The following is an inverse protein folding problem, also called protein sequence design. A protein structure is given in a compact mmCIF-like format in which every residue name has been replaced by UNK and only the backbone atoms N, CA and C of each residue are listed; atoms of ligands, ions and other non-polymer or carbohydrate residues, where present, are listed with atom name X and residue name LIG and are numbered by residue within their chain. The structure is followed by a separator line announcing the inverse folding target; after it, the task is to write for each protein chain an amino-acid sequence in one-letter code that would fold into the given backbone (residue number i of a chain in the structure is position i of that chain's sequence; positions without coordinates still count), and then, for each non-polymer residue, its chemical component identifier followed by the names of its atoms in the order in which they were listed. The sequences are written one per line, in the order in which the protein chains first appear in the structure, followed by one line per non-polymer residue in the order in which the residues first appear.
data_IF_549813907715
#
_entry.id   IF_549813907715
#
_cell.length_a   1.000
_cell.length_b   1.000
_cell.length_c   1.000
_cell.angle_alpha   90.00
_cell.angle_beta   90.00
_cell.angle_gamma   90.00
#
_symmetry.space_group_name_H-M   'P 1'
#
loop_
_entity.id
_entity.type
_entity.pdbx_description
1 polymer ?
#
# COMPACT_ATOMS: atom_id res chain seq x y z
N UNK A 1 28.79 -16.41 -59.82
CA UNK A 1 29.09 -15.59 -58.98
C UNK A 1 27.91 -14.51 -58.40
N UNK A 2 27.02 -14.18 -59.79
CA UNK A 2 25.63 -13.15 -59.42
C UNK A 2 24.70 -13.81 -58.21
N UNK A 3 25.07 -15.54 -57.64
CA UNK A 3 24.09 -15.86 -56.82
C UNK A 3 24.77 -15.63 -55.22
N UNK A 4 26.06 -15.65 -55.36
CA UNK A 4 26.75 -15.69 -54.04
C UNK A 4 26.65 -13.85 -53.44
N UNK A 5 26.35 -13.54 -54.39
CA UNK A 5 26.44 -11.70 -54.11
C UNK A 5 25.26 -11.10 -53.92
N UNK A 6 24.18 -12.18 -54.69
CA UNK A 6 22.57 -11.24 -54.04
C UNK A 6 22.39 -12.15 -52.66
N UNK A 7 22.67 -13.39 -52.50
CA UNK A 7 22.67 -14.24 -50.65
C UNK A 7 23.86 -13.39 -49.94
N UNK A 8 24.89 -13.25 -50.20
CA UNK A 8 25.58 -11.96 -49.03
C UNK A 8 24.38 -10.50 -49.05
N UNK A 9 24.23 -9.98 -49.95
CA UNK A 9 22.91 -8.87 -49.90
C UNK A 9 21.75 -9.02 -49.11
N UNK A 10 21.22 -10.35 -49.41
CA UNK A 10 19.92 -10.71 -48.22
C UNK A 10 20.33 -10.85 -46.77
N UNK A 11 21.78 -11.53 -46.46
CA UNK A 11 21.98 -12.04 -45.28
C UNK A 11 22.29 -10.71 -44.13
N UNK A 12 22.76 -9.74 -45.41
CA UNK A 12 23.23 -8.02 -44.88
C UNK A 12 21.59 -7.34 -44.14
N UNK A 13 20.88 -7.75 -45.46
CA UNK A 13 19.26 -7.20 -44.96
C UNK A 13 19.01 -7.50 -43.83
N UNK A 14 19.47 -9.09 -43.69
CA UNK A 14 18.13 -9.91 -42.48
C UNK A 14 18.88 -9.52 -41.46
N UNK A 15 20.20 -9.30 -41.37
CA UNK A 15 21.37 -8.95 -40.06
C UNK A 15 20.75 -7.69 -39.92
N UNK A 16 20.78 -6.40 -40.94
CA UNK A 16 20.09 -5.04 -40.27
C UNK A 16 18.70 -5.28 -39.87
N UNK A 17 17.93 -6.04 -40.49
CA UNK A 17 16.29 -5.81 -39.50
C UNK A 17 16.29 -6.58 -38.57
N UNK A 18 17.12 -8.17 -38.32
CA UNK A 18 17.41 -8.15 -36.79
C UNK A 18 17.99 -7.17 -35.91
N UNK A 19 19.06 -6.45 -35.96
CA UNK A 19 19.66 -5.44 -35.54
C UNK A 19 18.70 -4.47 -35.42
N UNK A 20 17.42 -3.76 -35.89
CA UNK A 20 16.47 -2.51 -35.81
C UNK A 20 15.14 -3.34 -35.39
N UNK A 21 15.36 -4.47 -35.12
CA UNK A 21 14.15 -4.77 -34.64
C UNK A 21 14.50 -5.28 -33.23
N UNK A 22 15.80 -5.31 -32.66
CA UNK A 22 16.37 -5.04 -31.16
C UNK A 22 16.70 -3.66 -30.40
N UNK A 23 16.12 -3.00 -31.27
CA UNK A 23 16.40 -1.34 -31.10
C UNK A 23 14.94 -0.99 -30.39
N UNK A 24 14.13 -2.11 -30.30
CA UNK A 24 12.76 -1.35 -29.18
C UNK A 24 13.79 -1.11 -27.64
N UNK A 25 14.39 -0.14 -27.34
CA UNK A 25 14.95 0.08 -26.35
C UNK A 25 14.00 0.41 -24.95
N UNK A 26 14.13 -0.79 -24.56
CA UNK A 26 12.91 -0.78 -23.51
C UNK A 26 13.07 0.36 -22.79
N UNK A 27 11.57 0.79 -23.08
CA UNK A 27 11.61 2.22 -22.88
C UNK A 27 11.25 1.90 -21.36
N UNK A 28 12.24 2.67 -20.56
CA UNK A 28 12.24 2.82 -19.05
C UNK A 28 10.74 3.86 -18.43
N UNK A 29 9.30 3.73 -18.35
CA UNK A 29 8.54 4.02 -18.35
C UNK A 29 8.43 4.89 -16.90
N UNK A 30 8.66 3.97 -15.96
CA UNK A 30 8.81 4.46 -14.15
C UNK A 30 9.41 5.89 -14.06
N UNK A 31 10.37 6.42 -14.99
CA UNK A 31 11.39 7.07 -15.35
C UNK A 31 10.37 8.86 -15.16
N UNK A 32 9.47 8.47 -15.80
CA UNK A 32 8.00 9.58 -16.26
C UNK A 32 7.08 9.79 -14.95
N UNK A 33 6.86 8.76 -13.97
CA UNK A 33 6.57 9.00 -12.82
C UNK A 33 6.94 9.46 -11.58
N UNK A 34 6.43 10.74 -11.29
CA UNK A 34 6.63 11.72 -10.08
C UNK A 34 5.93 11.60 -8.66
N UNK A 35 6.12 10.73 -7.68
CA UNK A 35 5.21 10.30 -6.88
C UNK A 35 4.98 11.55 -6.27
N UNK A 36 5.85 13.12 -6.34
CA UNK A 36 5.46 13.85 -4.82
C UNK A 36 4.18 14.62 -5.93
N UNK A 37 4.13 14.37 -6.97
CA UNK A 37 2.39 15.17 -7.44
C UNK A 37 1.17 14.87 -6.92
N UNK A 38 0.73 15.80 -6.01
CA UNK A 38 -0.53 15.46 -5.19
C UNK A 38 -0.05 15.49 -3.76
N UNK A 39 1.02 15.53 -3.28
CA UNK A 39 1.79 15.50 -2.29
C UNK A 39 1.72 16.45 -1.22
N UNK A 40 1.85 17.85 -1.61
CA UNK A 40 1.75 19.02 -0.86
C UNK A 40 0.60 19.55 -1.52
N UNK A 41 -0.18 20.87 -0.30
CA UNK A 41 -1.16 22.21 -0.81
C UNK A 41 -0.67 22.80 -1.31
N UNK A 42 -1.58 23.37 -2.20
CA UNK A 42 -0.99 24.51 -2.79
C UNK A 42 -1.88 25.49 -2.06
N UNK A 43 -2.76 25.39 -1.52
CA UNK A 43 -3.74 26.10 -0.50
C UNK A 43 -4.22 25.24 0.86
N UNK A 44 -4.10 25.64 1.98
CA UNK A 44 -4.33 24.88 3.50
C UNK A 44 -5.12 23.87 2.93
N UNK A 45 -6.47 23.77 2.52
CA UNK A 45 -7.05 22.65 2.35
C UNK A 45 -6.83 22.24 0.92
N UNK A 46 -6.30 22.05 0.08
CA UNK A 46 -6.34 21.55 -1.74
C UNK A 46 -4.63 20.64 -1.69
N UNK A 47 -4.54 19.55 -1.00
CA UNK A 47 -3.53 18.40 -1.44
C UNK A 47 -4.57 17.51 -1.84
N UNK A 48 -3.25 16.89 -2.79
CA UNK A 48 -3.92 15.69 -3.69
C UNK A 48 -4.02 14.52 -2.60
N UNK A 49 -3.61 14.57 -1.72
CA UNK A 49 -3.44 13.56 0.03
C UNK A 49 -2.73 12.14 -1.13
N UNK A 50 -1.85 12.50 -1.65
CA UNK A 50 -0.54 11.44 -2.35
C UNK A 50 0.33 11.14 -1.21
N UNK A 51 0.94 9.83 -1.36
CA UNK A 51 2.31 9.78 -0.47
C UNK A 51 3.13 9.52 -1.51
N UNK A 52 4.33 10.06 -1.38
CA UNK A 52 5.74 9.40 -2.05
C UNK A 52 6.29 7.85 -2.19
N UNK A 53 5.88 7.00 -1.42
CA UNK A 53 6.49 6.34 -1.09
C UNK A 53 6.09 4.95 -1.63
N UNK A 54 7.14 3.69 -1.00
CA UNK A 54 7.43 2.90 -1.49
C UNK A 54 5.77 1.73 -1.49
N UNK A 55 5.33 1.29 -3.01
CA UNK A 55 4.34 0.78 -3.08
C UNK A 55 4.63 -0.22 -4.44
N UNK A 56 3.77 -1.53 -4.73
CA UNK A 56 3.48 -2.08 -6.00
C UNK A 56 1.96 -1.60 -6.81
N UNK A 57 1.91 -2.35 -7.61
CA UNK A 57 0.61 -1.95 -7.79
C UNK A 57 -0.46 -3.05 -7.49
N UNK A 58 -1.62 -1.92 -6.62
CA UNK A 58 -2.24 -2.34 -6.22
C UNK A 58 -1.97 -3.57 -5.03
N UNK A 59 -0.88 -3.08 -4.24
CA UNK A 59 -0.51 -3.43 -2.76
C UNK A 59 -1.00 -3.53 -1.86
N UNK A 60 -1.30 -4.62 -0.79
CA UNK A 60 -1.73 -4.58 0.82
C UNK A 60 -0.71 -3.05 1.46
N UNK A 61 0.75 -3.34 1.17
CA UNK A 61 1.75 -2.38 1.72
C UNK A 61 1.84 -1.27 0.93
N UNK A 62 1.77 0.05 1.50
CA UNK A 62 2.22 1.27 1.17
C UNK A 62 2.87 2.26 2.10
N UNK A 63 4.62 1.95 1.91
CA UNK A 63 5.12 2.21 2.84
C UNK A 63 5.67 3.19 2.22
N UNK A 64 5.69 4.85 3.58
CA UNK A 64 6.10 5.74 2.93
C UNK A 64 6.45 6.72 4.08
N UNK A 65 6.98 7.76 4.57
CA UNK A 65 7.30 8.20 5.52
C UNK A 65 6.05 9.26 6.14
N UNK A 66 5.92 9.36 7.23
CA UNK A 66 4.82 10.16 7.91
C UNK A 66 5.29 11.88 8.39
N UNK A 67 5.26 12.63 7.52
CA UNK A 67 5.27 14.03 7.82
C UNK A 67 4.74 14.86 9.04
N UNK A 68 3.47 14.42 9.57
CA UNK A 68 2.56 14.88 10.43
C UNK A 68 2.82 13.90 11.84
N UNK A 69 2.39 14.29 13.10
CA UNK A 69 2.34 13.33 14.28
C UNK A 69 1.58 13.08 14.52
N UNK A 70 0.36 13.35 13.49
CA UNK A 70 -0.90 13.04 14.18
C UNK A 70 -1.96 13.55 12.91
N UNK A 71 -1.58 12.67 11.85
CA UNK A 71 -2.55 12.89 10.08
C UNK A 71 -3.76 13.65 10.26
N UNK A 72 -4.24 14.23 9.76
CA UNK A 72 -5.81 14.62 9.88
C UNK A 72 -6.15 14.91 8.64
N UNK A 73 -7.24 15.24 8.29
CA UNK A 73 -8.04 15.50 6.73
C UNK A 73 -7.24 15.92 5.79
N UNK A 74 -6.20 17.15 6.22
CA UNK A 74 -5.80 17.84 5.38
C UNK A 74 -4.43 16.90 4.61
N UNK A 75 -3.75 16.30 5.63
CA UNK A 75 -2.76 15.07 4.99
C UNK A 75 -2.94 13.77 5.31
N UNK A 76 -4.32 13.51 4.85
CA UNK A 76 -5.08 12.14 4.83
C UNK A 76 -3.73 10.92 4.40
N UNK A 77 -2.80 11.58 3.73
CA UNK A 77 -2.21 9.93 3.69
C UNK A 77 -0.92 10.02 4.30
N UNK A 78 -1.06 10.81 5.47
CA UNK A 78 0.38 11.35 6.28
C UNK A 78 1.56 11.76 5.76
N UNK A 79 1.64 12.27 4.33
CA UNK A 79 2.98 12.95 3.91
C UNK A 79 2.39 14.18 3.34
N UNK A 80 2.72 15.64 3.50
CA UNK A 80 2.80 16.89 3.12
C UNK A 80 4.34 16.83 2.10
N UNK A 81 4.40 17.47 1.25
CA UNK A 81 5.38 18.06 1.06
C UNK A 81 6.37 19.53 0.86
N UNK A 82 5.08 20.18 2.10
CA UNK A 82 5.82 21.60 2.52
C UNK A 82 5.62 21.10 3.91
N UNK A 83 6.14 19.90 4.57
CA UNK A 83 6.41 19.63 5.85
C UNK A 83 7.83 19.20 5.61
N UNK A 84 8.94 19.70 6.70
CA UNK A 84 10.25 19.85 7.03
C UNK A 84 10.71 18.41 8.60
N UNK A 85 9.79 17.71 8.83
CA UNK A 85 9.96 16.31 9.83
C UNK A 85 9.23 15.70 9.37
N UNK A 86 10.06 14.28 9.63
CA UNK A 86 9.51 13.36 9.31
C UNK A 86 9.55 12.32 10.82
N UNK A 87 8.06 11.44 11.39
CA UNK A 87 8.01 11.23 12.59
C UNK A 87 7.99 9.62 12.31
N UNK A 88 8.51 8.87 10.85
CA UNK A 88 8.59 7.74 10.73
C UNK A 88 8.29 7.13 9.54
N UNK A 89 8.06 6.03 9.42
CA UNK A 89 7.55 4.94 8.19
C UNK A 89 6.68 4.43 8.39
N UNK A 90 5.31 4.47 8.22
CA UNK A 90 4.40 3.39 8.09
C UNK A 90 3.82 2.94 6.95
N UNK A 91 3.19 1.48 7.13
CA UNK A 91 2.86 0.89 6.18
C UNK A 91 1.72 0.67 5.78
N UNK A 92 0.84 1.20 6.11
CA UNK A 92 -0.30 1.65 5.48
C UNK A 92 -1.11 2.58 5.19
N UNK A 93 -1.85 3.20 4.24
CA UNK A 93 -1.95 4.61 4.19
C UNK A 93 -3.45 4.53 3.15
N UNK A 94 -4.04 6.04 3.33
CA UNK A 94 -4.64 6.23 2.01
C UNK A 94 -4.42 7.07 1.11
N UNK A 95 -4.77 7.10 -0.04
CA UNK A 95 -4.29 8.16 -1.22
C UNK A 95 -5.48 8.48 -1.93
N UNK A 96 -5.23 9.70 -2.40
CA UNK A 96 -6.24 10.60 -2.92
C UNK A 96 -7.88 10.70 -2.09
N UNK A 97 -7.69 10.44 -1.02
CA UNK A 97 -8.86 10.96 -0.19
C UNK A 97 -9.10 11.87 1.04
N UNK A 98 -10.15 12.61 1.09
CA UNK A 98 -10.52 13.43 1.84
C UNK A 98 -10.64 12.99 3.00
N UNK A 99 -10.30 12.02 3.58
CA UNK A 99 -10.43 11.23 5.27
C UNK A 99 -9.10 10.74 5.51
N UNK A 100 -8.71 10.64 6.53
CA UNK A 100 -7.70 10.15 7.15
C UNK A 100 -8.07 8.73 7.96
N UNK A 101 -7.44 7.64 7.58
CA UNK A 101 -7.30 6.70 8.51
C UNK A 101 -6.10 5.59 8.05
N UNK A 102 -5.83 4.93 8.55
CA UNK A 102 -4.56 3.80 8.37
C UNK A 102 -3.41 4.15 9.20
N UNK A 103 -2.47 4.15 8.56
CA UNK A 103 -1.21 5.11 9.32
C UNK A 103 -0.52 3.80 9.95
N UNK A 104 -0.47 2.33 9.28
CA UNK A 104 -0.46 1.49 10.63
C UNK A 104 0.93 1.15 10.92
N UNK A 105 1.59 0.49 11.77
CA UNK A 105 2.65 0.30 12.19
C UNK A 105 3.98 0.87 11.56
N UNK A 106 4.48 1.68 12.75
CA UNK A 106 5.55 2.55 12.06
C UNK A 106 6.75 2.43 12.83
N UNK A 107 7.73 2.64 11.51
CA UNK A 107 9.27 2.38 12.25
C UNK A 107 10.12 3.65 12.33
N UNK A 108 10.65 4.22 13.17
CA UNK A 108 11.59 5.60 13.05
C UNK A 108 12.89 4.31 13.50
N UNK A 109 13.67 4.56 12.78
CA UNK A 109 15.21 4.55 12.61
C UNK A 109 16.22 6.37 13.67
N UNK A 110 16.82 5.86 14.75
CA UNK A 110 17.06 7.26 15.44
C UNK A 110 18.92 6.00 16.10
N UNK A 111 19.75 7.42 16.01
CA UNK A 111 20.73 6.94 17.11
C UNK A 111 20.85 7.75 18.48
N UNK A 112 19.80 8.60 18.85
CA UNK A 112 19.72 9.59 20.00
C UNK A 112 18.48 9.24 20.85
N UNK A 113 17.33 8.37 20.59
CA UNK A 113 16.18 8.11 21.40
C UNK A 113 15.23 9.05 20.83
N UNK A 114 15.30 9.88 19.99
CA UNK A 114 14.45 10.48 19.14
C UNK A 114 13.56 10.09 18.55
N UNK A 115 11.91 10.57 18.51
CA UNK A 115 11.11 9.86 17.14
C UNK A 115 11.24 10.61 16.61
N UNK A 116 11.80 11.56 15.61
CA UNK A 116 11.63 12.47 14.98
C UNK A 116 12.70 12.85 14.10
N UNK A 117 13.13 12.93 13.14
CA UNK A 117 14.33 14.22 12.20
C UNK A 117 13.61 15.56 11.47
N UNK A 118 14.59 16.03 11.25
CA UNK A 118 14.61 17.16 9.91
C UNK A 118 15.11 16.49 9.18
N UNK A 119 14.30 16.37 7.51
CA UNK A 119 14.90 16.27 6.12
C UNK A 119 14.56 17.73 5.50
N UNK A 120 15.41 17.33 4.33
CA UNK A 120 15.11 18.15 2.57
C UNK A 120 15.22 17.59 1.75
N UNK A 121 14.24 18.12 1.01
CA UNK A 121 14.03 17.75 -0.35
C UNK A 121 14.99 17.38 -1.54
N UNK A 122 15.87 18.25 -0.94
CA UNK A 122 17.28 18.14 -1.39
C UNK A 122 18.22 16.55 -1.48
N UNK A 123 17.98 15.83 -0.02
CA UNK A 123 18.47 14.52 0.14
C UNK A 123 17.27 13.56 0.51
N UNK A 124 15.97 14.40 -0.75
CA UNK A 124 14.76 13.33 -0.56
C UNK A 124 14.54 12.79 -2.14
N UNK A 125 14.31 11.48 -2.44
CA UNK A 125 13.99 10.89 -3.97
C UNK A 125 13.07 9.91 -3.78
N UNK A 126 12.22 9.57 -4.88
CA UNK A 126 10.53 8.82 -5.06
C UNK A 126 10.40 8.04 -6.26
N UNK A 127 10.29 7.45 -6.57
CA UNK A 127 10.29 6.22 -7.56
C UNK A 127 9.37 5.42 -7.92
N UNK A 128 8.84 5.09 -8.53
CA UNK A 128 7.68 3.59 -8.35
C UNK A 128 8.71 2.49 -7.44
N UNK A 129 8.07 2.00 -6.67
CA UNK A 129 8.29 1.16 -5.64
C UNK A 129 9.44 1.37 -4.96
N UNK A 130 9.89 3.17 -4.74
CA UNK A 130 10.89 2.72 -3.94
C UNK A 130 11.18 4.35 -3.60
N UNK A 131 11.78 4.88 -2.53
CA UNK A 131 11.63 6.03 -2.14
C UNK A 131 13.22 5.94 -0.75
N UNK A 132 13.65 7.59 -1.08
CA UNK A 132 14.89 7.05 0.04
C UNK A 132 14.34 8.92 0.71
N UNK A 133 15.16 9.07 1.70
CA UNK A 133 15.64 10.76 2.53
C UNK A 133 16.73 10.48 3.32
N UNK A 134 17.85 11.21 3.28
CA UNK A 134 18.36 11.71 4.62
C UNK A 134 17.49 12.14 6.20
N UNK A 135 18.03 11.71 7.02
CA UNK A 135 17.17 12.15 8.22
C UNK A 135 18.42 12.69 8.96
N UNK A 136 18.29 14.02 8.92
CA UNK A 136 19.03 14.64 9.42
C UNK A 136 20.24 14.58 10.15
N UNK A 137 18.64 15.26 11.17
CA UNK A 137 19.13 15.23 12.98
C UNK A 137 19.96 13.80 13.09
N UNK A 138 19.41 12.63 13.02
CA UNK A 138 20.10 11.33 12.98
C UNK A 138 21.36 10.88 11.77
N UNK A 139 21.29 11.55 10.91
CA UNK A 139 22.50 11.02 10.43
C UNK A 139 22.05 9.61 9.86
N UNK A 140 21.35 9.65 9.29
CA UNK A 140 20.70 7.78 8.72
C UNK A 140 19.98 8.00 7.17
N UNK A 141 20.73 7.58 6.32
CA UNK A 141 19.85 7.64 5.28
C UNK A 141 18.69 6.32 5.24
N UNK A 142 17.84 6.77 5.17
CA UNK A 142 16.64 5.93 5.09
C UNK A 142 16.07 5.18 3.86
N UNK A 143 15.83 4.12 2.98
CA UNK A 143 15.58 3.73 1.80
C UNK A 143 14.59 2.61 2.01
N UNK A 144 13.60 2.79 1.40
CA UNK A 144 12.23 1.83 1.46
C UNK A 144 12.10 1.42 0.02
N UNK A 145 11.57 0.08 0.30
CA UNK A 145 10.73 -1.13 -1.13
C UNK A 145 9.81 -1.58 -0.70
N UNK A 146 8.83 -1.85 -1.03
CA UNK A 146 7.68 -2.85 -0.85
C UNK A 146 7.31 -3.94 -2.17
N UNK A 147 7.05 -5.43 -1.24
CA UNK A 147 6.12 -6.21 -2.28
C UNK A 147 4.74 -5.92 -2.14
N UNK A 148 3.92 -7.02 -2.13
CA UNK A 148 2.57 -7.10 -2.30
C UNK A 148 1.84 -6.78 -0.77
N UNK A 149 2.67 -7.50 -0.19
CA UNK A 149 2.51 -7.80 1.39
C UNK A 149 3.84 -7.68 2.76
N UNK A 150 4.62 -6.89 2.20
CA UNK A 150 6.23 -7.04 3.05
C UNK A 150 6.36 -5.85 2.10
N UNK A 151 6.96 -4.66 3.43
CA UNK A 151 7.82 -3.59 3.36
C UNK A 151 8.85 -3.96 3.92
N UNK A 152 9.94 -3.14 3.07
CA UNK A 152 11.77 -3.31 3.16
C UNK A 152 12.12 -2.18 3.06
N UNK A 153 12.75 -1.74 4.45
CA UNK A 153 13.60 -0.68 5.29
C UNK A 153 15.03 -1.49 4.97
N UNK A 154 15.87 -0.01 4.62
CA UNK A 154 16.99 -0.08 4.61
C UNK A 154 17.76 0.99 5.24
N UNK A 155 18.54 1.00 6.36
CA UNK A 155 19.32 2.28 7.33
C UNK A 155 20.65 1.94 7.30
N UNK A 156 20.80 3.20 6.50
CA UNK A 156 22.47 3.07 6.43
C UNK A 156 22.73 4.60 7.42
N UNK A 157 23.74 4.22 8.30
CA UNK A 157 24.47 5.17 9.39
C UNK A 157 25.68 5.94 9.43
N UNK A 158 25.93 6.89 9.92
CA UNK A 158 27.21 7.12 9.83
C UNK A 158 27.81 6.81 10.92
N UNK A 159 29.48 6.60 11.19
CA UNK A 159 30.17 5.83 12.14
C UNK A 159 30.19 6.33 13.50
N UNK A 160 29.92 5.54 14.43
CA UNK A 160 30.65 6.04 15.75
C UNK A 160 29.02 6.13 16.71
N UNK A 161 28.10 5.80 16.18
CA UNK A 161 26.45 6.00 16.77
C UNK A 161 26.38 4.38 17.46
N UNK A 162 25.24 4.23 18.25
CA UNK A 162 24.52 2.74 18.22
C UNK A 162 23.26 2.75 17.49
N UNK A 163 22.89 2.52 16.77
CA UNK A 163 22.02 2.52 15.78
C UNK A 163 20.78 1.50 16.79
N UNK A 164 19.66 2.13 16.68
CA UNK A 164 18.37 1.84 17.58
C UNK A 164 17.11 1.84 16.96
N UNK A 165 16.11 1.07 16.50
CA UNK A 165 14.49 1.49 15.65
C UNK A 165 13.82 1.27 17.04
N UNK A 166 12.67 2.67 16.59
CA UNK A 166 11.48 2.79 17.43
C UNK A 166 10.62 1.71 16.40
N UNK A 167 9.85 0.92 17.23
CA UNK A 167 8.60 0.05 16.25
C UNK A 167 7.28 0.82 17.15
N UNK A 168 7.10 1.38 16.42
CA UNK A 168 5.22 2.58 17.12
C UNK A 168 3.63 1.89 16.87
N UNK A 169 2.83 1.30 17.65
CA UNK A 169 2.12 0.62 17.72
C UNK A 169 0.88 1.39 17.87
N UNK A 170 1.10 3.03 18.47
CA UNK A 170 0.05 4.02 19.03
C UNK A 170 0.07 4.95 17.90
N UNK A 171 0.87 5.33 16.93
CA UNK A 171 1.31 6.11 15.83
C UNK A 171 -0.27 5.43 15.12
N UNK A 172 -0.73 6.59 14.52
CA UNK A 172 -1.91 6.66 13.48
C UNK A 172 -2.40 7.72 12.79
N UNK A 173 -3.51 7.94 12.38
CA UNK A 173 -4.25 9.04 11.66
C UNK A 173 -5.34 9.44 12.55
N UNK A 174 -5.74 11.00 12.40
CA UNK A 174 -6.85 10.57 13.10
C UNK A 174 -6.99 10.36 14.88
N UNK A 175 -5.19 10.77 14.94
CA UNK A 175 -5.00 10.32 17.15
C UNK A 175 -6.17 11.20 18.06
N UNK A 176 -6.73 12.09 17.83
CA UNK A 176 -7.81 13.28 18.49
C UNK A 176 -9.25 12.80 17.99
N UNK A 177 -9.99 12.05 16.49
CA UNK A 177 -10.56 11.69 16.64
C UNK A 177 -11.65 11.06 17.76
N UNK A 178 -12.71 11.31 17.95
CA UNK A 178 -13.47 10.55 18.99
C UNK A 178 -13.66 8.93 18.64
N UNK A 179 -13.55 8.47 17.64
CA UNK A 179 -14.06 7.33 17.27
C UNK A 179 -12.44 6.37 16.39
N UNK A 180 -11.56 6.87 16.80
CA UNK A 180 -10.11 6.32 17.16
C UNK A 180 -10.06 5.87 18.10
N UNK A 181 -9.99 4.23 18.63
CA UNK A 181 -9.19 3.87 19.31
C UNK A 181 -8.30 2.57 19.71
N UNK A 182 -7.23 2.16 19.70
CA UNK A 182 -6.77 0.97 20.37
C UNK A 182 -7.61 0.31 21.02
N UNK A 183 -8.04 -0.84 20.29
CA UNK A 183 -8.70 -1.85 21.28
C UNK A 183 -8.31 -2.51 21.90
N UNK A 184 -6.73 -3.17 21.24
CA UNK A 184 -5.76 -3.90 21.89
C UNK A 184 -4.82 -4.30 20.93
N UNK A 185 -3.27 -4.13 21.59
CA UNK A 185 -1.86 -4.56 20.21
C UNK A 185 -1.33 -5.53 21.26
N UNK A 186 -0.40 -5.57 20.74
CA UNK A 186 0.95 -6.86 21.26
C UNK A 186 2.27 -6.68 20.57
N UNK A 187 3.25 -6.43 21.04
CA UNK A 187 4.38 -6.47 20.72
C UNK A 187 4.97 -7.70 21.58
N UNK A 188 5.80 -8.96 20.67
CA UNK A 188 6.16 -10.07 21.20
C UNK A 188 7.68 -10.19 20.57
N UNK A 189 8.98 -9.88 20.89
CA UNK A 189 10.34 -10.53 20.68
C UNK A 189 10.05 -12.01 20.72
N UNK A 190 10.39 -12.57 19.50
CA UNK A 190 10.40 -14.21 18.96
C UNK A 190 12.02 -15.19 19.60
N UNK A 191 12.76 -13.84 18.50
CA UNK A 191 13.80 -14.30 18.72
C UNK A 191 15.20 -13.14 18.64
N UNK A 192 16.26 -13.08 18.92
CA UNK A 192 16.87 -12.02 18.37
C UNK A 192 16.88 -11.10 17.03
N UNK A 193 16.24 -11.79 16.14
CA UNK A 193 16.06 -10.85 15.04
C UNK A 193 14.22 -11.08 14.51
N UNK A 194 13.88 -11.63 15.09
CA UNK A 194 12.41 -11.19 14.70
C UNK A 194 11.64 -10.61 15.95
N UNK A 195 10.64 -9.51 15.56
CA UNK A 195 9.63 -9.23 16.45
C UNK A 195 8.23 -9.15 15.38
N UNK A 196 7.22 -9.83 16.40
CA UNK A 196 5.83 -10.00 15.75
C UNK A 196 4.97 -8.79 16.60
N UNK A 197 3.81 -9.09 16.20
CA UNK A 197 2.37 -8.68 17.03
C UNK A 197 1.26 -8.32 16.08
N UNK A 198 0.19 -7.25 16.52
CA UNK A 198 -0.82 -6.84 15.97
C UNK A 198 -1.15 -5.70 16.62
N UNK A 199 -2.05 -5.11 16.21
CA UNK A 199 -3.40 -4.09 16.53
C UNK A 199 -4.74 -4.12 15.76
N UNK A 200 -5.79 -4.21 16.69
CA UNK A 200 -6.87 -3.83 16.65
C UNK A 200 -7.23 -2.50 16.98
N UNK A 201 -7.59 -1.61 16.11
CA UNK A 201 -8.36 -0.74 16.20
C UNK A 201 -9.37 0.22 15.10
N UNK A 202 -10.17 1.12 15.94
CA UNK A 202 -11.25 1.21 15.63
C UNK A 202 -10.81 2.89 14.52
N UNK A 203 -12.01 3.54 13.43
CA UNK A 203 -11.52 4.80 13.50
C UNK A 203 -12.57 5.00 12.15
N UNK A 204 -12.20 5.31 11.00
CA UNK A 204 -13.19 5.44 10.15
C UNK A 204 -13.31 4.18 9.08
N UNK A 205 -11.98 3.25 9.26
CA UNK A 205 -12.69 1.95 9.09
C UNK A 205 -13.12 1.37 10.71
N UNK A 206 -14.27 0.69 10.71
CA UNK A 206 -14.91 0.48 11.66
C UNK A 206 -14.14 -0.33 12.78
N UNK A 207 -13.32 -1.56 12.37
CA UNK A 207 -12.84 -2.35 12.72
C UNK A 207 -11.80 -2.64 12.12
N UNK A 208 -10.43 -2.76 12.43
CA UNK A 208 -8.87 -2.95 11.40
C UNK A 208 -8.48 -3.78 12.50
N UNK A 209 -7.88 -5.46 12.58
CA UNK A 209 -7.15 -6.09 12.75
C UNK A 209 -5.95 -5.82 12.21
N UNK A 210 -4.77 -5.37 12.38
CA UNK A 210 -3.53 -5.80 11.29
C UNK A 210 -2.81 -6.78 12.38
N UNK A 211 -1.94 -7.84 11.71
CA UNK A 211 -0.90 -8.58 12.15
C UNK A 211 0.44 -8.24 11.30
N UNK A 212 1.75 -8.27 12.45
CA UNK A 212 2.89 -8.38 11.53
C UNK A 212 3.36 -8.93 11.82
N UNK A 213 4.38 -9.31 11.14
CA UNK A 213 6.00 -10.12 11.08
C UNK A 213 7.42 -9.47 10.97
N UNK A 214 8.27 -8.88 11.59
CA UNK A 214 8.90 -8.07 11.72
C UNK A 214 10.28 -8.65 11.84
N UNK A 215 11.20 -8.75 10.68
CA UNK A 215 12.40 -9.50 10.72
C UNK A 215 13.71 -8.68 10.76
N UNK A 216 14.90 -8.91 11.25
CA UNK A 216 15.97 -7.57 11.06
C UNK A 216 17.25 -8.33 10.77
N UNK A 217 18.21 -7.51 9.95
CA UNK A 217 19.29 -8.26 9.25
C UNK A 217 20.48 -8.47 10.41
N UNK A 218 19.94 -8.19 11.21
CA UNK A 218 21.06 -8.24 12.63
C UNK A 218 20.55 -8.71 13.53
N UNK A 219 21.17 -9.12 14.75
CA UNK A 219 20.32 -9.50 16.32
C UNK A 219 20.26 -8.32 17.04
N UNK A 220 19.11 -7.95 17.67
CA UNK A 220 18.71 -7.33 18.52
C UNK A 220 19.83 -7.36 19.89
N UNK A 221 20.39 -6.60 20.69
CA UNK A 221 21.03 -6.74 21.74
C UNK A 221 20.33 -6.11 22.86
N UNK A 222 19.79 -5.34 22.67
CA UNK A 222 18.60 -4.96 24.25
C UNK A 222 17.43 -4.52 23.70
N UNK A 223 16.46 -5.21 24.00
CA UNK A 223 14.91 -4.36 23.90
C UNK A 223 14.67 -3.56 25.30
N UNK A 224 13.54 -2.79 24.83
CA UNK A 224 12.72 -1.41 25.77
C UNK A 224 11.21 -1.32 25.00
N UNK A 225 10.46 -2.20 25.81
CA UNK A 225 9.23 -2.30 25.62
C UNK A 225 8.70 -1.04 26.29
N UNK A 226 7.35 -0.47 25.49
CA UNK A 226 6.86 0.50 26.35
C UNK A 226 5.19 0.24 26.59
N UNK A 227 4.11 0.80 27.27
CA UNK A 227 3.13 0.57 27.23
C UNK A 227 2.65 2.49 28.09
N UNK A 228 2.60 3.06 27.04
CA UNK A 228 2.57 4.68 27.38
C UNK A 228 3.38 4.85 28.24
N UNK A 229 3.10 5.75 29.45
CA UNK A 229 4.31 6.00 30.46
C UNK A 229 5.15 4.62 31.08
N UNK A 230 4.49 3.32 31.34
CA UNK A 230 5.11 1.78 32.09
C UNK A 230 6.32 1.27 30.70
N UNK A 231 7.67 1.13 31.33
CA UNK A 231 8.62 0.42 30.85
C UNK A 231 9.20 -0.72 31.10
N UNK A 232 9.10 -1.79 29.98
CA UNK A 232 9.47 -3.01 30.55
C UNK A 232 11.04 -3.08 29.62
N UNK A 233 12.10 -3.69 30.32
CA UNK A 233 13.23 -3.97 29.88
C UNK A 233 13.60 -5.54 29.36
N UNK A 234 14.15 -6.08 28.21
CA UNK A 234 14.34 -7.07 28.00
C UNK A 234 12.82 -7.87 28.55
N UNK A 235 12.02 -7.72 27.79
CA UNK A 235 10.97 -8.00 28.66
C UNK A 235 10.27 -8.70 26.86
N UNK A 236 9.95 -10.03 27.08
CA UNK A 236 9.64 -11.09 25.62
C UNK A 236 8.01 -10.82 25.25
N UNK A 237 7.59 -10.05 25.76
CA UNK A 237 5.73 -10.11 25.76
C UNK A 237 5.01 -8.85 26.19
N UNK A 238 4.84 -7.64 24.99
CA UNK A 238 4.02 -7.34 26.41
C UNK A 238 2.23 -7.18 25.54
N UNK A 239 0.98 -6.74 26.20
CA UNK A 239 -0.48 -6.28 25.58
C UNK A 239 -0.39 -4.93 26.18
N UNK A 240 -1.22 -4.16 25.36
CA UNK A 240 -1.69 -2.73 25.78
C UNK A 240 -2.20 -1.82 24.86
N UNK A 241 -2.50 -0.87 24.90
CA UNK A 241 -3.03 0.08 23.69
C UNK A 241 -2.27 1.45 23.41
N UNK A 242 -1.06 1.80 24.03
CA UNK A 242 -0.37 3.28 23.92
C UNK A 242 0.99 2.20 23.72
N UNK A 243 1.12 0.72 22.52
CA UNK A 243 2.50 0.18 22.52
C UNK A 243 3.60 0.83 21.83
N UNK A 244 4.57 0.70 21.96
CA UNK A 244 5.82 1.05 21.21
C UNK A 244 7.22 0.12 21.78
N UNK A 245 8.23 -0.08 21.03
CA UNK A 245 9.47 -0.75 22.01
C UNK A 245 10.31 -0.10 20.91
N UNK A 246 11.97 -0.11 21.80
CA UNK A 246 12.89 0.19 21.37
C UNK A 246 13.86 -0.74 21.15
N UNK A 247 14.06 -0.82 19.48
CA UNK A 247 15.32 -2.25 19.48
C UNK A 247 16.61 -1.66 19.14
N UNK A 248 17.66 -2.16 20.50
CA UNK A 248 18.89 -1.27 20.09
C UNK A 248 19.78 -3.05 19.27
N UNK A 249 20.77 -2.48 18.49
CA UNK A 249 21.97 -3.05 17.34
C UNK A 249 22.98 -2.92 17.66
N UNK A 250 23.70 -3.95 17.23
CA UNK A 250 25.62 -3.85 17.73
C UNK A 250 26.35 -2.81 16.92
N UNK A 251 27.19 -2.43 16.89
CA UNK A 251 28.02 -1.01 16.07
C UNK A 251 28.68 -2.42 15.29
N UNK A 252 28.93 -3.50 15.32
CA UNK A 252 29.88 -4.01 14.87
C UNK A 252 29.92 -4.65 13.22
N UNK A 253 28.82 -4.23 12.61
CA UNK A 253 27.79 -4.89 11.52
C UNK A 253 27.81 -3.67 10.86
N UNK A 254 28.58 -3.21 9.53
CA UNK A 254 28.73 -2.38 8.37
C UNK A 254 28.10 -1.39 8.31
N UNK A 255 27.84 -0.32 9.65
CA UNK A 255 26.75 0.49 9.57
C UNK A 255 25.31 0.86 8.84
N UNK A 256 24.85 -0.59 8.36
CA UNK A 256 23.92 -1.08 7.87
C UNK A 256 22.67 -2.47 8.50
N UNK A 257 21.32 -1.73 8.65
CA UNK A 257 20.40 -2.09 9.39
C UNK A 257 19.27 -2.73 7.77
N UNK A 258 19.06 -3.73 7.66
CA UNK A 258 17.47 -4.23 6.94
C UNK A 258 16.76 -4.68 7.48
N UNK A 259 15.55 -3.95 7.70
CA UNK A 259 14.02 -4.98 8.18
C UNK A 259 13.12 -4.84 7.85
N UNK A 260 12.62 -6.03 7.34
CA UNK A 260 11.39 -6.48 6.60
C UNK A 260 9.95 -6.59 7.64
N UNK A 261 8.81 -5.84 7.57
CA UNK A 261 7.33 -5.73 7.83
C UNK A 261 6.35 -6.43 7.41
N UNK A 262 6.12 -7.52 7.46
CA UNK A 262 5.17 -8.35 6.53
C UNK A 262 3.53 -7.90 6.90
N UNK A 263 2.58 -7.70 6.61
CA UNK A 263 1.47 -7.55 6.99
C UNK A 263 0.24 -8.60 7.10
N UNK A 264 -0.58 -8.89 7.51
CA UNK A 264 -1.79 -9.44 7.43
C UNK A 264 -2.88 -8.96 8.24
N UNK A 265 -4.28 -8.95 7.08
CA UNK A 265 -5.32 -9.12 7.95
C UNK A 265 -6.05 -9.93 8.97
N UNK A 266 -5.06 -11.32 8.58
CA UNK A 266 -5.85 -12.50 9.62
C UNK A 266 -5.52 -12.72 10.66
N UNK A 267 -3.76 -13.28 10.25
CA UNK A 267 -3.11 -13.87 11.65
C UNK A 267 -1.59 -13.57 11.58
N UNK A 268 -0.68 -13.56 12.35
CA UNK A 268 0.87 -13.37 12.27
C UNK A 268 1.37 -14.35 11.98
N UNK A 269 0.72 -15.88 11.57
CA UNK A 269 0.93 -16.86 10.72
C UNK A 269 0.68 -16.70 9.14
N UNK A 270 0.09 -16.22 8.67
CA UNK A 270 -0.27 -15.36 7.60
C UNK A 270 0.91 -14.38 7.09
N UNK A 271 1.50 -13.41 7.79
CA UNK A 271 2.39 -12.58 7.96
C UNK A 271 3.42 -12.82 7.41
N UNK A 272 3.95 -14.61 8.19
CA UNK A 272 4.91 -15.13 8.32
C UNK A 272 5.07 -15.83 6.88
N UNK A 273 3.78 -16.24 6.41
CA UNK A 273 3.67 -16.71 4.93
C UNK A 273 3.69 -15.84 3.71
N UNK A 274 3.60 -15.00 4.06
CA UNK A 274 3.55 -13.84 2.86
C UNK A 274 4.89 -13.08 3.01
N UNK A 275 5.83 -13.18 4.25
CA UNK A 275 7.04 -12.75 3.93
C UNK A 275 7.67 -13.87 3.57
N UNK A 276 7.86 -14.90 3.94
CA UNK A 276 8.52 -16.28 3.01
C UNK A 276 8.30 -16.27 1.64
N UNK A 277 7.22 -15.89 1.48
CA UNK A 277 6.47 -16.62 -0.38
C UNK A 277 7.52 -15.24 -1.16
N UNK A 278 7.04 -13.67 -0.77
CA UNK A 278 7.49 -12.70 -1.52
C UNK A 278 8.62 -12.25 -1.24
N UNK A 279 9.64 -11.97 0.10
CA UNK A 279 10.93 -11.73 0.38
C UNK A 279 11.50 -12.68 1.10
N UNK A 280 11.89 -13.71 0.92
CA UNK A 280 12.64 -15.02 1.33
C UNK A 280 13.98 -14.36 1.99
N UNK A 281 14.95 -12.80 0.82
CA UNK A 281 16.39 -13.17 0.85
C UNK A 281 16.15 -11.63 1.96
N UNK A 282 17.45 -10.76 1.45
CA UNK A 282 18.01 -9.86 2.67
C UNK A 282 18.42 -8.91 1.27
N UNK A 283 18.44 -9.34 -0.35
CA UNK A 283 19.07 -8.31 -1.10
C UNK A 283 17.56 -7.15 -1.48
N UNK A 284 18.17 -5.90 -0.84
CA UNK A 284 17.81 -4.75 -1.41
C UNK A 284 17.32 -4.00 -2.31
N UNK A 285 18.24 -4.41 -3.30
CA UNK A 285 18.37 -3.81 -4.51
C UNK A 285 17.71 -4.84 -5.00
N UNK A 286 17.25 -5.70 -5.01
CA UNK A 286 16.45 -7.26 -6.01
C UNK A 286 15.22 -6.77 -5.70
N UNK A 287 14.66 -6.94 -4.40
CA UNK A 287 13.41 -6.74 -3.89
C UNK A 287 12.80 -5.00 -4.50
N UNK A 288 13.79 -4.39 -4.51
CA UNK A 288 13.46 -2.75 -5.47
C UNK A 288 13.47 -2.60 -6.65
N UNK A 289 14.19 -3.54 -7.52
CA UNK A 289 14.18 -3.86 -8.90
C UNK A 289 12.49 -4.32 -9.37
N UNK A 290 12.43 -5.87 -8.68
CA UNK A 290 11.25 -6.27 -8.51
C UNK A 290 10.06 -5.40 -8.95
N UNK A 291 10.08 -4.48 -7.81
CA UNK A 291 9.01 -3.20 -7.49
C UNK A 291 9.01 -2.37 -8.17
N UNK A 292 9.99 -2.01 -9.61
CA UNK A 292 10.04 -0.86 -10.08
C UNK A 292 9.79 -1.93 -11.24
N UNK A 293 9.78 -3.01 -11.78
CA UNK A 293 9.69 -3.98 -12.73
C UNK A 293 7.51 -4.19 -12.83
N UNK A 294 7.63 -4.79 -11.68
CA UNK A 294 5.81 -4.85 -11.23
C UNK A 294 5.15 -3.20 -12.10
N UNK A 295 5.33 -2.34 -11.39
CA UNK A 295 5.17 -0.82 -12.28
C UNK A 295 5.29 -0.75 -13.82
N UNK A 296 6.56 -0.83 -14.07
CA UNK A 296 6.83 -0.63 -15.52
C UNK A 296 5.73 -1.68 -16.17
N UNK A 297 5.55 -3.27 -15.78
CA UNK A 297 4.62 -3.90 -16.61
C UNK A 297 3.30 -3.32 -16.25
N UNK A 298 2.99 -3.03 -15.79
CA UNK A 298 1.39 -1.85 -15.91
C UNK A 298 1.43 -0.67 -16.50
N UNK A 299 2.49 0.13 -16.34
CA UNK A 299 2.51 1.21 -17.52
C UNK A 299 3.20 1.13 -18.80
N UNK A 300 3.38 -0.09 -19.18
CA UNK A 300 3.76 -0.51 -20.25
C UNK A 300 2.37 -0.95 -21.21
N UNK A 301 1.01 -1.01 -20.46
CA UNK A 301 -0.06 -1.10 -21.48
C UNK A 301 -0.38 -0.24 -21.97
N UNK A 302 0.27 1.32 -21.92
CA UNK A 302 -0.18 2.45 -22.57
C UNK A 302 0.57 3.00 -23.00
N UNK A 303 1.23 3.09 -24.43
CA UNK A 303 2.12 3.87 -24.61
C UNK A 303 1.82 5.42 -25.89
N UNK A 304 2.22 6.49 -24.77
CA UNK A 304 1.73 7.48 -25.71
C UNK A 304 3.15 8.36 -26.06
N UNK A 305 2.96 8.85 -27.49
CA UNK A 305 3.60 9.94 -27.95
C UNK A 305 3.87 11.43 -27.03
N UNK A 306 4.81 11.87 -26.76
CA UNK A 306 4.26 13.23 -26.35
C UNK A 306 5.46 13.96 -25.92
N UNK A 307 5.67 15.39 -25.13
CA UNK A 307 6.40 16.12 -24.82
C UNK A 307 7.06 15.60 -23.13
N UNK A 308 7.98 15.35 -22.44
CA UNK A 308 8.65 15.37 -21.60
C UNK A 308 7.35 15.46 -20.18
N UNK A 309 6.94 16.77 -20.29
CA UNK A 309 5.81 17.20 -19.43
C UNK A 309 4.42 16.42 -19.42
N UNK A 310 4.07 16.37 -20.94
CA UNK A 310 2.74 15.21 -20.86
C UNK A 310 3.19 13.53 -20.53
N UNK A 311 4.14 13.38 -20.76
CA UNK A 311 4.53 11.86 -20.28
C UNK A 311 4.47 12.13 -18.55
N UNK A 312 5.33 12.75 -18.41
CA UNK A 312 4.95 12.77 -16.49
C UNK A 312 3.97 13.10 -15.87
N UNK A 313 2.76 14.03 -16.40
CA UNK A 313 1.41 13.69 -16.30
C UNK A 313 1.04 12.63 -16.29
N UNK A 314 1.19 12.04 -17.41
CA UNK A 314 -0.04 11.19 -18.04
C UNK A 314 0.84 10.11 -17.20
N UNK A 315 1.56 9.89 -17.21
CA UNK A 315 2.41 8.16 -16.31
C UNK A 315 2.05 8.69 -14.50
N UNK A 316 2.36 9.74 -14.31
CA UNK A 316 2.08 9.56 -13.02
C UNK A 316 0.44 9.62 -12.33
N UNK A 317 -0.02 10.17 -13.43
CA UNK A 317 -2.11 9.91 -13.14
C UNK A 317 -2.14 8.58 -13.48
N UNK A 318 -1.71 7.53 -14.69
CA UNK A 318 -1.63 6.20 -14.86
C UNK A 318 -1.73 5.56 -13.21
N UNK A 319 0.05 5.97 -12.70
CA UNK A 319 0.55 5.44 -11.56
C UNK A 319 -0.80 5.97 -10.56
N UNK A 320 -0.93 6.80 -10.27
CA UNK A 320 -1.84 6.94 -9.14
C UNK A 320 -3.36 5.92 -9.11
N UNK A 321 -3.56 5.94 -10.62
CA UNK A 321 -4.89 4.63 -10.52
C UNK A 321 -4.70 3.51 -10.10
N UNK A 322 -3.94 3.09 -9.52
CA UNK A 322 -2.86 1.32 -9.36
C UNK A 322 -2.80 1.45 -7.54
N UNK A 323 -2.64 2.55 -7.11
CA UNK A 323 -1.95 2.70 -5.74
C UNK A 323 -3.51 1.91 -5.04
N UNK A 324 -4.21 2.00 -5.27
CA UNK A 324 -5.46 1.58 -4.72
C UNK A 324 -6.87 1.37 -5.83
N UNK A 325 -7.63 0.26 -6.10
CA UNK A 325 -7.87 -0.44 -4.72
C UNK A 325 -6.84 -1.59 -3.73
N UNK A 326 -6.75 -2.07 -2.70
CA UNK A 326 -5.41 -2.60 -2.12
C UNK A 326 -5.83 -4.32 -2.00
N UNK A 327 -4.87 -5.12 -2.43
CA UNK A 327 -4.97 -6.24 -2.14
C UNK A 327 -5.11 -6.70 -0.96
N UNK A 328 -6.05 -7.78 0.12
CA UNK A 328 -6.61 -7.59 1.26
C UNK A 328 -6.35 -9.14 1.58
N UNK A 329 -6.34 -10.29 0.72
CA UNK A 329 -6.02 -11.71 0.55
C UNK A 329 -4.65 -12.09 0.94
N UNK A 330 -3.93 -12.63 1.96
CA UNK A 330 -2.95 -13.36 1.83
C UNK A 330 -2.48 -14.25 1.15
N UNK A 331 -1.08 -14.74 0.83
CA UNK A 331 -0.84 -15.27 -0.13
C UNK A 331 -1.19 -17.17 -0.10
N UNK A 332 -1.91 -16.97 1.01
CA UNK A 332 -2.50 -18.56 1.03
C UNK A 332 -4.02 -18.21 0.84
N UNK A 333 -4.27 -17.12 0.36
CA UNK A 333 -5.66 -16.91 -0.24
C UNK A 333 -6.48 -16.25 1.07
N UNK A 334 -6.32 -16.43 2.17
CA UNK A 334 -7.06 -15.99 3.22
C UNK A 334 -7.33 -14.39 3.71
N UNK A 335 -8.70 -13.81 4.04
CA UNK A 335 -8.49 -12.91 4.20
C UNK A 335 -9.77 -12.44 5.22
N UNK A 336 -9.77 -11.05 5.98
CA UNK A 336 -10.94 -10.68 7.17
C UNK A 336 -11.64 -10.33 6.29
N UNK A 337 -13.13 -11.38 6.49
CA UNK A 337 -13.96 -11.01 5.64
C UNK A 337 -15.28 -9.74 6.68
N UNK A 338 -16.25 -9.17 5.93
CA UNK A 338 -17.12 -7.78 6.21
C UNK A 338 -17.38 -8.33 7.64
N UNK A 339 -17.90 -9.58 8.18
CA UNK A 339 -18.19 -10.40 9.46
C UNK A 339 -16.88 -10.62 10.41
N UNK A 340 -16.05 -9.95 9.75
CA UNK A 340 -14.66 -10.24 10.94
C UNK A 340 -14.11 -11.69 10.84
N UNK A 341 -15.00 -12.80 10.62
CA UNK A 341 -14.14 -14.18 10.23
C UNK A 341 -13.22 -14.31 9.09
N UNK A 342 -12.58 -15.15 9.49
CA UNK A 342 -11.48 -15.77 8.09
C UNK A 342 -11.77 -16.43 7.60
N UNK A 343 -12.05 -15.70 6.22
CA UNK A 343 -12.62 -16.39 4.93
C UNK A 343 -11.15 -17.03 3.57
N UNK A 344 -11.73 -17.53 2.53
CA UNK A 344 -10.75 -18.18 1.64
C UNK A 344 -11.06 -17.85 0.74
N UNK A 345 -10.25 -17.19 -0.94
CA UNK A 345 -10.60 -16.85 -1.93
C UNK A 345 -10.40 -18.34 -2.77
N UNK A 346 -10.71 -18.66 -3.56
CA UNK A 346 -10.52 -19.89 -4.61
C UNK A 346 -9.13 -19.39 -5.09
N UNK A 347 -8.56 -20.80 -5.55
CA UNK A 347 -7.19 -20.80 -5.98
C UNK A 347 -6.83 -19.63 -7.57
N UNK A 348 -5.86 -18.86 -7.51
CA UNK A 348 -5.83 -17.53 -7.96
C UNK A 348 -6.48 -16.69 -8.03
N UNK A 349 -7.07 -16.69 -7.42
CA UNK A 349 -8.43 -14.91 -6.96
C UNK A 349 -7.30 -14.26 -5.46
N UNK A 350 -7.74 -13.43 -6.24
CA UNK A 350 -7.50 -11.93 -5.28
C UNK A 350 -8.58 -11.51 -4.50
N UNK A 351 -8.67 -11.10 -3.02
CA UNK A 351 -9.64 -10.25 -2.18
C UNK A 351 -8.78 -8.82 -2.08
N UNK A 352 -9.95 -7.94 -2.73
CA UNK A 352 -9.47 -6.54 -2.56
C UNK A 352 -10.45 -5.73 -1.56
N UNK A 353 -10.00 -4.55 -0.92
CA UNK A 353 -10.63 -3.67 -0.42
C UNK A 353 -10.10 -1.93 -0.58
N UNK A 354 -10.86 -1.08 -0.24
CA UNK A 354 -10.14 0.35 -0.15
C UNK A 354 -10.61 0.53 -1.68
N UNK A 355 -12.25 0.13 -1.73
CA UNK A 355 -13.37 0.97 -3.60
C UNK A 355 -13.50 1.90 -3.06
N UNK A 356 -13.12 3.21 -3.08
CA UNK A 356 -13.79 4.45 -3.26
C UNK A 356 -14.47 4.39 -4.41
N UNK A 357 -15.86 3.90 -4.60
CA UNK A 357 -16.68 3.74 -5.62
C UNK A 357 -17.25 4.79 -6.30
N UNK A 358 -17.71 5.89 -5.64
CA UNK A 358 -18.44 7.58 -5.42
C UNK A 358 -17.18 8.07 -6.37
N UNK A 359 -15.74 7.75 -6.07
CA UNK A 359 -14.75 9.06 -6.87
C UNK A 359 -14.38 7.79 -7.52
N UNK A 360 -14.34 6.54 -8.27
CA UNK A 360 -13.93 6.07 -8.94
C UNK A 360 -14.69 5.40 -9.98
N UNK A 361 -15.90 5.19 -9.92
CA UNK A 361 -16.71 4.75 -10.64
C UNK A 361 -16.88 5.46 -12.07
N UNK A 362 -16.78 6.61 -11.84
CA UNK A 362 -16.80 7.74 -13.66
C UNK A 362 -15.57 7.74 -14.57
N UNK A 363 -14.34 7.02 -13.98
CA UNK A 363 -13.29 6.89 -14.82
C UNK A 363 -11.95 5.83 -14.56
N UNK A 364 -11.83 5.80 -13.39
CA UNK A 364 -11.13 4.65 -12.74
C UNK A 364 -11.56 3.11 -13.14
N UNK A 365 -12.70 2.96 -12.80
CA UNK A 365 -13.10 1.82 -12.94
C UNK A 365 -13.69 1.76 -15.00
N UNK A 366 -13.90 2.57 -15.44
CA UNK A 366 -14.12 2.14 -16.95
C UNK A 366 -12.83 1.86 -17.44
N UNK A 367 -11.41 2.65 -16.89
CA UNK A 367 -10.23 2.55 -17.05
C UNK A 367 -9.54 0.73 -17.12
N UNK A 368 -9.93 0.52 -15.95
CA UNK A 368 -9.59 -1.16 -15.48
C UNK A 368 -10.47 -1.75 -16.49
N UNK A 369 -11.25 -1.96 -16.96
CA UNK A 369 -12.25 -2.66 -18.12
C UNK A 369 -11.12 -2.58 -19.15
N UNK A 370 -10.23 -1.44 -19.52
CA UNK A 370 -9.63 -1.97 -20.69
C UNK A 370 -7.91 -2.22 -20.61
N UNK A 371 -7.47 -1.99 -19.31
CA UNK A 371 -6.18 -2.37 -19.08
C UNK A 371 -5.67 -3.43 -17.67
N UNK A 372 -6.99 -3.38 -17.40
CA UNK A 372 -6.57 -4.60 -16.22
C UNK A 372 -8.19 -5.38 -16.17
N UNK A 373 -8.12 -5.73 -17.37
CA UNK A 373 -9.41 -6.86 -17.52
C UNK A 373 -9.03 -8.65 -16.64
N UNK A 374 -7.78 -8.54 -16.37
CA UNK A 374 -6.92 -9.96 -15.59
C UNK A 374 -7.49 -9.92 -14.41
N UNK A 375 -7.85 -8.39 -13.50
CA UNK A 375 -7.94 -8.00 -12.29
C UNK A 375 -9.69 -7.53 -12.04
N UNK A 376 -10.36 -7.32 -13.08
CA UNK A 376 -11.66 -6.69 -12.89
C UNK A 376 -12.76 -7.69 -12.60
N UNK A 377 -12.77 -9.40 -12.84
CA UNK A 377 -13.06 -10.29 -12.06
C UNK A 377 -12.62 -10.27 -10.19
N UNK A 378 -12.18 -10.06 -10.13
CA UNK A 378 -11.30 -10.29 -9.00
C UNK A 378 -11.70 -8.80 -7.86
N UNK A 379 -11.82 -7.93 -8.38
CA UNK A 379 -12.84 -6.72 -7.57
C UNK A 379 -14.31 -6.73 -7.96
N UNK A 380 -14.79 -7.43 -9.04
CA UNK A 380 -16.02 -7.30 -8.54
C UNK A 380 -16.47 -8.73 -7.54
N UNK A 381 -15.92 -9.79 -7.36
CA UNK A 381 -15.77 -10.70 -6.87
C UNK A 381 -15.46 -10.23 -5.43
N UNK A 382 -14.94 -9.42 -4.74
CA UNK A 382 -14.96 -8.52 -3.78
C UNK A 382 -15.51 -7.72 -3.43
N UNK A 383 -16.89 -7.11 -4.21
CA UNK A 383 -17.73 -6.51 -4.15
C UNK A 383 -18.88 -7.48 -4.07
N UNK A 384 -19.04 -8.83 -4.21
CA UNK A 384 -19.99 -9.34 -4.35
C UNK A 384 -19.86 -9.74 -3.09
N UNK A 385 -18.89 -10.92 -2.33
CA UNK A 385 -18.14 -11.41 -1.26
C UNK A 385 -19.08 -10.50 0.09
N UNK A 386 -19.10 -9.07 -0.45
CA UNK A 386 -19.98 -8.08 0.85
C UNK A 386 -21.19 -8.02 1.01
N UNK A 387 -21.72 -8.07 -0.72
CA UNK A 387 -23.49 -8.51 -1.17
C UNK A 387 -23.95 -10.25 -0.51
N UNK A 388 -23.05 -10.99 -0.38
CA UNK A 388 -23.27 -12.15 -0.11
C UNK A 388 -23.26 -12.25 1.34
N UNK A 389 -22.23 -10.96 2.13
CA UNK A 389 -23.01 -10.91 3.57
C UNK A 389 -23.75 -9.60 4.13
N UNK A 390 -24.28 -8.94 3.45
CA UNK A 390 -24.72 -7.78 3.89
C UNK A 390 -26.13 -7.90 2.89
N UNK A 391 -26.54 -8.79 1.79
CA UNK A 391 -27.85 -8.34 0.77
C UNK A 391 -27.59 -7.46 0.04
N UNK A 392 -26.47 -6.57 -0.06
CA UNK A 392 -26.69 -5.19 -0.55
C UNK A 392 -24.55 -4.85 -1.48
N UNK A 393 -24.59 -3.97 -1.95
CA UNK A 393 -23.24 -4.32 -2.65
C UNK A 393 -22.70 -2.89 -2.27
N UNK A 394 -21.18 -2.98 -2.11
CA UNK A 394 -20.59 -1.84 -1.04
C UNK A 394 -20.56 -0.30 -1.50
N UNK A 395 -21.09 0.85 -0.94
CA UNK A 395 -21.04 2.17 -1.06
C UNK A 395 -19.51 2.67 -0.69
N UNK A 396 -18.63 2.13 0.07
CA UNK A 396 -17.43 2.69 0.39
C UNK A 396 -16.45 1.63 0.99
N UNK A 397 -15.99 0.77 0.43
CA UNK A 397 -15.39 -0.69 1.17
C UNK A 397 -13.60 -0.11 2.14
N UNK A 398 -13.87 -0.42 3.11
CA UNK A 398 -12.66 0.17 3.65
C UNK A 398 -12.54 -0.93 5.07
N UNK A 399 -11.04 -1.81 4.80
CA UNK A 399 -10.50 -2.58 5.12
C UNK A 399 -11.66 -4.22 5.64
N UNK A 400 -12.31 -3.94 4.01
CA UNK A 400 -13.08 -5.23 4.36
C UNK A 400 -14.26 -4.97 4.38
N UNK A 401 -14.71 -3.99 4.87
CA UNK A 401 -16.16 -3.31 5.42
C UNK A 401 -16.77 -2.03 4.81
N UNK A 402 -17.92 -1.97 5.15
CA UNK A 402 -18.85 -0.39 5.00
C UNK A 402 -18.63 0.41 5.22
N UNK A 403 -18.01 1.18 4.89
CA UNK A 403 -18.49 2.82 6.00
C UNK A 403 -19.50 3.37 5.75
N UNK A 404 -19.87 3.40 4.64
CA UNK A 404 -21.35 4.16 3.92
C UNK A 404 -20.90 5.31 3.53
N UNK A 405 -19.56 6.06 3.40
CA UNK A 405 -19.08 7.57 3.05
C UNK A 405 -20.16 7.58 1.62
N UNK A 406 -20.31 9.27 1.97
CA UNK A 406 -20.64 8.95 0.49
C UNK A 406 -22.05 8.65 -0.13
N UNK A 407 -22.79 9.30 -0.88
CA UNK A 407 -24.53 8.95 -1.40
C UNK A 407 -24.37 8.09 -2.61
N UNK A 408 -25.22 7.16 -3.22
CA UNK A 408 -25.63 6.33 -4.33
C UNK A 408 -25.29 4.96 -4.09
N UNK A 409 -25.44 4.08 -4.92
CA UNK A 409 -24.64 2.58 -4.74
C UNK A 409 -23.75 2.82 -6.24
N UNK A 410 -22.82 2.97 -6.36
CA UNK A 410 -21.61 3.58 -7.45
C UNK A 410 -20.78 2.04 -7.71
N UNK A 411 -20.99 0.82 -6.60
CA UNK A 411 -20.79 -0.45 -7.33
C UNK A 411 -21.73 -0.96 -8.68
N UNK A 412 -23.01 -0.15 -8.65
CA UNK A 412 -23.52 -0.71 -9.91
C UNK A 412 -23.60 -0.77 -10.88
N UNK A 413 -23.14 1.02 -11.39
CA UNK A 413 -22.79 1.32 -12.37
C UNK A 413 -20.88 0.68 -12.51
N UNK A 414 -20.58 0.15 -12.14
CA UNK A 414 -19.20 -0.78 -11.73
C UNK A 414 -18.97 -2.08 -12.54
N UNK A 415 -20.32 -3.02 -11.93
CA UNK A 415 -20.31 -4.17 -12.20
C UNK A 415 -20.98 -4.24 -13.17
N UNK A 416 -22.18 -3.26 -13.73
CA UNK A 416 -22.81 -3.41 -14.95
C UNK A 416 -22.11 -3.22 -16.13
N UNK A 417 -21.40 -1.76 -16.25
CA UNK A 417 -20.02 -1.78 -16.75
C UNK A 417 -19.36 -2.99 -17.64
N UNK A 418 -18.65 -3.67 -16.45
CA UNK A 418 -17.98 -4.99 -16.86
C UNK A 418 -18.74 -6.09 -17.57
N UNK A 419 -20.19 -6.14 -16.82
CA UNK A 419 -20.88 -7.28 -17.75
C UNK A 419 -21.57 -6.72 -18.88
N UNK A 420 -21.27 -5.53 -19.43
CA UNK A 420 -22.34 -5.25 -20.97
C UNK A 420 -20.75 -5.57 -21.84
N UNK A 421 -19.75 -4.57 -21.00
CA UNK A 421 -18.44 -5.22 -21.85
C UNK A 421 -17.93 -6.50 -22.21
N UNK A 422 -18.72 -7.84 -21.44
CA UNK A 422 -18.50 -9.43 -21.94
C UNK A 422 -17.09 -9.36 -21.05
N UNK A 423 -16.95 -8.82 -19.75
CA UNK A 423 -15.33 -8.84 -18.86
C UNK A 423 -15.54 -10.61 -18.05
N UNK A 424 -14.74 -11.53 -18.99
CA UNK A 424 -14.79 -12.82 -18.70
C UNK A 424 -14.33 -13.09 -17.34
N UNK A 425 -15.02 -13.94 -16.74
CA UNK A 425 -15.40 -14.41 -15.17
C UNK A 425 -16.14 -13.30 -14.28
N UNK A 426 -16.90 -12.90 -15.10
CA UNK A 426 -18.08 -12.34 -13.93
C UNK A 426 -19.52 -13.06 -14.38
N UNK A 427 -19.51 -12.85 -12.66
CA UNK A 427 -21.34 -13.93 -13.38
C UNK A 427 -22.14 -12.87 -13.83
N UNK A 428 -22.75 -12.57 -14.57
CA UNK A 428 -23.85 -11.87 -14.72
C UNK A 428 -25.26 -12.14 -14.51
N UNK A 429 -25.60 -13.62 -14.13
CA UNK A 429 -27.08 -13.74 -13.13
C UNK A 429 -26.99 -13.08 -11.79
N UNK A 430 -25.74 -13.60 -10.87
CA UNK A 430 -25.49 -13.22 -9.71
C UNK A 430 -25.50 -11.62 -9.57
N UNK A 431 -24.24 -11.04 -10.57
CA UNK A 431 -24.22 -9.30 -10.87
C UNK A 431 -25.77 -8.86 -11.01
N UNK A 432 -26.46 -9.32 -11.37
CA UNK A 432 -28.25 -8.88 -11.74
C UNK A 432 -28.88 -9.81 -10.30
N UNK A 433 -28.45 -10.45 -9.75
CA UNK A 433 -29.43 -10.24 -8.26
C UNK A 433 -28.67 -9.39 -7.07
N UNK A 434 -27.49 -9.02 -7.50
CA UNK A 434 -26.89 -8.41 -6.22
C UNK A 434 -27.10 -6.70 -6.64
N UNK A 435 -27.62 -6.22 -7.80
CA UNK A 435 -27.99 -5.00 -8.53
C UNK A 435 -28.80 -4.66 -8.13
N UNK A 436 -30.11 -5.92 -8.29
CA UNK A 436 -31.53 -5.69 -8.19
C UNK A 436 -31.46 -5.16 -6.38
N UNK A 437 -31.12 -6.17 -5.64
CA UNK A 437 -31.27 -6.21 -4.08
C UNK A 437 -30.91 -4.83 -3.69
N UNK A 438 -29.39 -4.24 -4.57
CA UNK A 438 -29.19 -3.21 -4.02
C UNK A 438 -29.88 -2.33 -4.13
N UNK A 439 -30.93 -2.24 -5.40
CA UNK A 439 -31.45 -0.83 -5.58
C UNK A 439 -32.69 -1.44 -4.83
N UNK A 440 -33.12 -2.02 -4.08
CA UNK A 440 -34.34 -1.82 -3.23
C UNK A 440 -34.52 -2.62 -2.01
N UNK A 441 -33.39 -3.21 -1.48
CA UNK A 441 -33.33 -3.26 0.41
C UNK A 441 -33.01 -2.17 0.87
N UNK A 442 -32.99 -1.74 1.92
CA UNK A 442 -32.91 -0.77 2.47
C UNK A 442 -31.31 -1.19 3.25
N UNK A 443 -30.79 0.05 3.39
CA UNK A 443 -29.57 -0.38 3.77
C UNK A 443 -29.22 1.88 4.55
N UNK A 444 -27.81 1.85 5.34
CA UNK A 444 -27.96 2.90 5.78
C UNK A 444 -27.64 4.30 4.68
N UNK A 445 -26.97 4.17 3.77
CA UNK A 445 -26.78 4.84 2.92
C UNK A 445 -28.36 5.45 1.58
N UNK A 446 -29.23 4.20 1.74
CA UNK A 446 -30.82 3.90 1.05
C UNK A 446 -31.85 3.39 1.85
N UNK A 447 -32.15 4.32 2.37
CA UNK A 447 -33.36 4.29 3.45
C UNK A 447 -34.89 4.22 2.81
N UNK A 448 -34.68 3.45 1.96
CA UNK A 448 -36.22 2.85 1.05
C UNK A 448 -37.53 3.01 1.65
N UNK A 449 -37.09 2.34 2.97
CA UNK A 449 -38.03 2.23 3.94
C UNK A 449 -38.76 3.67 4.16
N UNK A 450 -38.05 4.58 4.05
CA UNK A 450 -38.34 6.14 4.77
C UNK A 450 -38.89 6.86 3.65
N UNK A 451 -38.48 6.53 2.50
CA UNK A 451 -38.67 6.94 1.22
C UNK A 451 -40.63 6.49 0.39
N UNK A 452 -40.60 5.36 0.71
CA UNK A 452 -41.71 4.07 0.88
C UNK A 452 -42.78 4.67 1.33
N UNK A 453 -42.58 5.22 2.75
CA UNK A 453 -43.78 5.66 3.89
C UNK A 453 -43.75 7.25 3.79
N UNK A 454 -43.26 8.10 3.29
CA UNK A 454 -42.86 9.90 3.57
C UNK A 454 -42.71 10.19 1.43
N UNK A 455 -42.52 9.37 0.63
CA UNK A 455 -42.39 9.92 -1.10
C UNK A 455 -41.01 10.61 -1.00
#
# INVERSE_FOLDING_TARGET
MKLKSMMKRFANLLAVFILSVNCISAQNLTRWVNPFIGTGAVQSSLSGNNYPGATVPFGMVQLSPDTREAPDWAQASGYDYNDSIIYGFSHTRLSGTGASDFIDILLFPTMSDKRKSSFTHQNEQARPGYYQVLLTDEKIQAELTASVHVGVHRYIYSDGGQLKLWLDLDHSANKESWNRRIIQSQIRVVSPTVVEGYRVITGWAKLRKIYFHLEFSQPILSSQLHDGNRRYENTPVINGTELCGLFCFDKKWNNELICKVALSSVSIENARLNMAAEVPGWNFEHIASAAEASWEKELKKVIIQGTGLQKKIFYTALYHTMVQPNTMSDVNGEYMAADYTTRKVADNEVHYSTFSLWDTFRAAHPLYTLLHTDRIPDFIKSMMRQYDYYGYLPVWQLWGQDNYCMIGNHSIPVIVDAVLKGVAGVDAEKAYEAVHSSSIVSHPNSPFEVWEKYG
#
